data_IF_708525945144
#
_entry.id   IF_708525945144
#
_cell.length_a   1.000
_cell.length_b   1.000
_cell.length_c   1.000
_cell.angle_alpha   90.00
_cell.angle_beta   90.00
_cell.angle_gamma   90.00
#
_symmetry.space_group_name_H-M   'P 1'
#
loop_
_entity.id
_entity.type
_entity.pdbx_description
1 polymer ?
#
# COMPACT_ATOMS: atom_id res chain seq x y z
N UNK A 1 9.93 -20.60 13.69
CA UNK A 1 9.41 -20.07 14.11
C UNK A 1 8.67 -19.18 14.38
N UNK A 2 9.11 -17.74 12.78
CA UNK A 2 8.39 -16.83 12.85
C UNK A 2 7.06 -17.21 12.44
N UNK A 3 6.67 -17.77 11.52
CA UNK A 3 4.97 -17.91 11.46
C UNK A 3 3.66 -18.66 12.72
N UNK A 4 4.78 -19.18 13.34
CA UNK A 4 4.20 -19.69 14.86
C UNK A 4 3.80 -18.22 15.75
N UNK A 5 4.83 -17.26 15.80
CA UNK A 5 4.70 -15.81 16.59
C UNK A 5 3.94 -15.02 15.81
N UNK A 6 3.81 -14.84 14.73
CA UNK A 6 2.87 -14.53 13.56
C UNK A 6 1.68 -14.72 13.29
N UNK A 7 1.16 -15.65 13.65
CA UNK A 7 -0.06 -16.96 13.33
C UNK A 7 -0.12 -16.63 12.50
N UNK A 8 0.37 -16.89 11.59
CA UNK A 8 0.57 -16.84 10.02
C UNK A 8 0.34 -18.86 9.43
N UNK A 9 -0.43 -18.63 8.78
CA UNK A 9 -0.80 -19.58 7.33
C UNK A 9 0.59 -20.53 7.62
N UNK A 10 0.92 -21.85 7.93
CA UNK A 10 2.29 -22.46 7.40
C UNK A 10 2.78 -22.41 5.73
N UNK A 11 1.89 -22.72 5.28
CA UNK A 11 1.39 -22.24 4.03
C UNK A 11 1.52 -21.18 2.89
N UNK A 12 1.05 -19.86 3.43
CA UNK A 12 1.05 -18.84 3.48
C UNK A 12 3.13 -18.43 3.39
N UNK A 13 3.00 -18.71 4.76
CA UNK A 13 5.01 -18.26 5.16
C UNK A 13 5.72 -19.19 3.99
N UNK A 14 5.62 -20.05 4.23
CA UNK A 14 6.26 -20.85 2.91
C UNK A 14 6.62 -20.06 1.54
N UNK A 15 5.61 -19.92 1.00
CA UNK A 15 5.26 -19.01 -0.21
C UNK A 15 6.10 -17.74 -0.28
N UNK A 16 5.61 -17.24 1.16
CA UNK A 16 6.56 -15.42 1.23
C UNK A 16 8.02 -16.09 1.15
N UNK A 17 8.34 -16.89 2.00
CA UNK A 17 9.68 -17.54 2.26
C UNK A 17 10.60 -17.89 0.88
N UNK A 18 9.61 -18.11 -0.21
CA UNK A 18 10.38 -18.87 -1.34
C UNK A 18 10.48 -20.27 -1.15
N UNK A 19 9.93 -20.91 -0.23
CA UNK A 19 10.55 -22.41 0.02
C UNK A 19 9.47 -23.49 -0.95
N UNK A 20 7.92 -23.05 -1.08
CA UNK A 20 6.71 -23.11 -1.83
C UNK A 20 7.17 -21.97 -3.39
N UNK A 21 6.88 -23.38 -4.54
CA UNK A 21 7.22 -22.68 -5.92
C UNK A 21 6.19 -23.19 -6.70
N UNK A 22 5.14 -23.92 -6.12
CA UNK A 22 4.12 -24.51 -6.76
C UNK A 22 2.97 -23.78 -6.84
N UNK A 23 2.82 -22.41 -7.41
CA UNK A 23 2.19 -21.21 -7.24
C UNK A 23 1.95 -20.89 -9.07
N UNK A 24 0.37 -20.33 -8.93
CA UNK A 24 -0.07 -20.00 -10.10
C UNK A 24 -1.18 -18.69 -10.18
N UNK A 25 -1.16 -17.92 -10.67
CA UNK A 25 -2.06 -16.70 -10.12
C UNK A 25 -4.07 -17.39 -11.59
N UNK A 26 -4.79 -17.36 -9.83
CA UNK A 26 -6.17 -17.49 -10.81
C UNK A 26 -6.57 -15.81 -10.67
N UNK A 27 -7.02 -15.41 -11.76
CA UNK A 27 -7.31 -14.08 -12.55
C UNK A 27 -8.83 -14.21 -12.54
N UNK A 28 -9.26 -12.92 -11.62
CA UNK A 28 -10.74 -12.58 -11.03
C UNK A 28 -10.76 -11.43 -11.83
N UNK A 29 -11.92 -10.98 -12.55
CA UNK A 29 -12.45 -10.17 -12.68
C UNK A 29 -13.79 -8.99 -11.65
N UNK A 30 -13.67 -7.97 -11.07
CA UNK A 30 -14.65 -7.31 -10.31
C UNK A 30 -14.19 -5.57 -10.64
N UNK A 31 -15.35 -4.95 -11.18
CA UNK A 31 -15.76 -3.80 -10.90
C UNK A 31 -14.34 -2.89 -11.93
N UNK A 32 -14.14 -3.74 -13.03
CA UNK A 32 -12.50 -3.22 -13.58
C UNK A 32 -11.20 -3.19 -13.24
N UNK A 33 -11.10 -4.11 -11.73
CA UNK A 33 -10.08 -4.44 -11.42
C UNK A 33 -9.93 -6.00 -11.70
N UNK A 34 -8.71 -6.38 -12.35
CA UNK A 34 -7.99 -7.81 -12.66
C UNK A 34 -7.33 -8.42 -10.94
N UNK A 35 -8.30 -9.16 -10.32
CA UNK A 35 -6.99 -9.63 -9.22
C UNK A 35 -6.60 -10.96 -9.71
N UNK A 36 -5.11 -10.80 -9.32
CA UNK A 36 -4.10 -11.75 -9.76
C UNK A 36 -4.27 -12.60 -7.94
N UNK A 37 -5.01 -13.82 -7.93
CA UNK A 37 -5.08 -14.55 -6.87
C UNK A 37 -3.73 -16.13 -6.92
N UNK A 38 -3.07 -15.84 -5.64
CA UNK A 38 -2.21 -16.65 -6.13
C UNK A 38 -2.49 -17.89 -5.42
N UNK A 39 -2.72 -19.31 -6.60
CA UNK A 39 -3.19 -20.65 -6.39
C UNK A 39 -1.91 -21.50 -6.00
N UNK A 40 -2.08 -21.94 -4.93
CA UNK A 40 -1.41 -23.35 -4.54
C UNK A 40 -1.33 -24.82 -5.28
N UNK A 41 -0.88 -24.97 -6.83
CA UNK A 41 -1.39 -25.68 -7.16
C UNK A 41 -1.22 -27.48 -6.95
N UNK A 42 -0.15 -27.87 -5.70
CA UNK A 42 -0.93 -29.10 -5.41
C UNK A 42 -1.39 -29.16 -4.52
N UNK A 43 -2.19 -27.86 -3.67
CA UNK A 43 -3.21 -28.40 -2.47
C UNK A 43 -4.53 -28.44 -3.52
N UNK A 44 -4.38 -27.48 -4.37
CA UNK A 44 -5.37 -27.03 -4.95
C UNK A 44 -6.27 -26.35 -3.91
N UNK A 45 -4.97 -24.97 -3.62
CA UNK A 45 -5.61 -23.91 -2.86
C UNK A 45 -5.35 -22.40 -3.08
N UNK A 46 -6.55 -21.73 -2.98
CA UNK A 46 -6.40 -20.32 -2.87
C UNK A 46 -5.70 -19.91 -1.95
N UNK A 47 -4.73 -18.64 -2.10
CA UNK A 47 -3.93 -17.68 -1.00
C UNK A 47 -5.29 -16.39 -1.22
N UNK A 48 -5.85 -16.40 0.26
CA UNK A 48 -7.17 -15.64 -0.03
C UNK A 48 -6.43 -14.81 2.22
N UNK A 49 -7.31 -13.52 2.17
CA UNK A 49 -7.24 -12.52 2.90
C UNK A 49 -8.13 -12.11 3.30
N UNK A 50 -8.52 -11.75 4.66
CA UNK A 50 -9.34 -10.73 5.69
C UNK A 50 -8.54 -9.85 6.49
N UNK A 51 -9.00 -8.44 6.43
CA UNK A 51 -8.70 -7.74 7.97
C UNK A 51 -9.01 -8.17 9.24
N UNK A 52 -7.82 -8.85 9.74
CA UNK A 52 -8.53 -9.03 11.55
C UNK A 52 -8.15 -7.87 12.28
N UNK A 53 -8.53 -6.83 11.77
CA UNK A 53 -8.55 -5.31 12.68
C UNK A 53 -9.82 -5.32 13.46
N UNK A 54 -10.13 -4.84 14.89
CA UNK A 54 -9.12 -4.44 15.56
C UNK A 54 -7.88 -5.12 15.99
N UNK A 55 -8.05 -6.45 16.12
CA UNK A 55 -7.20 -7.58 17.07
C UNK A 55 -5.73 -7.42 16.36
N UNK A 56 -5.71 -6.61 15.36
CA UNK A 56 -4.42 -7.06 14.75
C UNK A 56 -3.69 -5.47 14.47
N UNK A 57 -2.97 -4.95 14.08
CA UNK A 57 -2.23 -4.14 13.37
C UNK A 57 -1.05 -3.56 13.24
N UNK A 58 -0.50 -4.83 12.82
CA UNK A 58 0.82 -5.31 12.47
C UNK A 58 0.96 -4.43 10.91
N UNK A 59 -0.02 -4.19 9.95
CA UNK A 59 0.54 -3.11 9.24
C UNK A 59 0.71 -1.51 9.87
N UNK A 60 0.52 -1.31 10.69
CA UNK A 60 0.97 0.19 10.73
C UNK A 60 1.92 0.43 11.76
N UNK A 61 2.28 -1.05 12.36
CA UNK A 61 3.52 -1.34 13.42
C UNK A 61 4.49 -1.13 12.52
N UNK A 62 4.70 -1.82 11.10
CA UNK A 62 5.91 -1.73 10.32
C UNK A 62 5.40 -0.87 9.04
N UNK A 63 4.87 0.01 9.14
CA UNK A 63 4.61 0.57 7.92
C UNK A 63 5.96 1.32 7.19
N UNK A 64 5.83 1.06 6.03
CA UNK A 64 6.52 1.65 4.80
C UNK A 64 6.38 2.67 4.14
N UNK A 65 6.89 3.24 3.11
CA UNK A 65 6.52 4.32 2.07
C UNK A 65 4.74 4.73 2.74
N UNK A 66 4.48 5.94 2.45
CA UNK A 66 3.05 6.78 2.47
C UNK A 66 3.26 7.83 1.73
N UNK A 67 2.93 7.19 0.18
CA UNK A 67 2.62 7.82 -0.75
C UNK A 67 1.31 8.56 -0.59
N UNK A 68 1.38 10.06 -1.02
CA UNK A 68 -0.01 10.50 -0.69
C UNK A 68 -0.71 11.09 -2.44
N UNK A 69 -1.92 11.45 -2.41
CA UNK A 69 -2.36 11.51 -3.58
C UNK A 69 -2.72 13.20 -3.41
N UNK A 70 -3.18 13.84 -3.61
CA UNK A 70 -4.10 14.84 -4.02
C UNK A 70 -4.92 15.42 -3.13
N UNK A 71 -5.65 14.30 -2.59
CA UNK A 71 -6.87 14.26 -1.57
C UNK A 71 -6.74 13.80 -0.58
N UNK A 72 -5.60 12.62 -0.50
CA UNK A 72 -5.16 12.61 0.88
C UNK A 72 -4.71 14.21 1.20
N UNK A 73 -3.90 14.46 0.44
CA UNK A 73 -3.03 15.75 1.20
C UNK A 73 -4.18 16.71 2.06
N UNK A 74 -5.37 16.79 1.08
CA UNK A 74 -6.11 17.81 1.60
C UNK A 74 -6.96 17.01 2.66
N UNK A 75 -7.32 15.58 2.39
CA UNK A 75 -8.17 15.37 3.81
C UNK A 75 -7.47 15.73 5.19
N UNK A 76 -6.17 15.19 5.21
CA UNK A 76 -5.21 14.62 5.71
C UNK A 76 -4.81 16.23 6.81
N UNK A 77 -4.72 17.08 5.61
CA UNK A 77 -4.19 18.72 6.48
C UNK A 77 -5.13 19.05 7.32
N UNK A 78 -6.44 18.75 6.38
CA UNK A 78 -7.62 19.50 7.54
C UNK A 78 -8.25 18.58 8.77
N UNK A 79 -7.86 17.22 8.93
CA UNK A 79 -8.20 16.26 9.89
C UNK A 79 -6.34 16.55 11.02
N UNK A 80 -5.24 17.28 10.89
CA UNK A 80 -4.73 17.88 11.43
C UNK A 80 -4.46 18.92 11.90
N UNK A 81 -5.47 19.61 11.70
CA UNK A 81 -6.09 20.91 12.13
C UNK A 81 -4.90 21.89 11.15
N UNK A 82 -4.20 21.76 10.11
CA UNK A 82 -3.78 22.79 8.64
C UNK A 82 -4.90 23.70 8.07
N UNK A 83 -4.75 24.79 8.17
CA UNK A 83 -5.35 26.06 7.51
C UNK A 83 -4.98 25.84 5.91
N UNK A 84 -3.55 25.78 5.96
CA UNK A 84 -2.71 25.90 4.70
C UNK A 84 -1.92 24.20 4.50
N UNK A 85 -2.85 24.07 2.99
CA UNK A 85 -1.96 22.80 2.64
C UNK A 85 -0.29 23.13 2.04
N UNK A 86 0.24 24.23 2.15
CA UNK A 86 1.62 24.57 1.40
C UNK A 86 2.17 24.08 3.04
N UNK A 87 1.66 24.61 4.36
CA UNK A 87 1.94 24.34 5.34
C UNK A 87 1.85 23.13 6.04
N UNK A 88 0.97 22.17 5.37
CA UNK A 88 0.81 21.02 5.53
C UNK A 88 1.95 19.80 4.78
N UNK A 89 2.24 20.24 3.74
CA UNK A 89 3.58 19.53 2.75
C UNK A 89 4.49 20.05 3.27
N UNK A 90 4.56 21.12 4.07
CA UNK A 90 6.19 21.72 4.10
C UNK A 90 6.38 21.13 5.40
N UNK A 91 5.87 20.79 6.38
CA UNK A 91 5.70 20.30 7.96
C UNK A 91 5.49 18.81 8.30
N UNK A 92 4.59 18.37 7.44
CA UNK A 92 4.54 16.68 7.64
C UNK A 92 4.88 15.98 6.50
N UNK A 93 5.28 16.60 4.99
CA UNK A 93 5.58 15.16 4.07
C UNK A 93 7.45 15.76 3.59
N UNK A 94 7.52 14.57 2.94
CA UNK A 94 9.02 14.23 2.26
C UNK A 94 8.86 13.63 0.93
N UNK A 95 9.72 14.29 0.21
CA UNK A 95 9.78 13.57 -1.19
C UNK A 95 10.62 12.43 -0.99
N UNK A 96 9.47 11.06 -1.65
CA UNK A 96 10.07 9.94 -1.55
C UNK A 96 10.49 9.20 -3.38
N UNK A 97 11.28 8.78 -3.39
CA UNK A 97 11.63 7.72 -4.56
C UNK A 97 11.80 6.42 -4.79
N UNK A 98 11.65 5.51 -5.75
CA UNK A 98 11.34 4.12 -5.49
C UNK A 98 11.68 3.81 -6.67
N UNK A 99 11.83 2.58 -7.25
CA UNK A 99 12.36 2.10 -8.41
C UNK A 99 10.76 0.94 -8.60
N UNK A 100 9.94 1.16 -9.60
CA UNK A 100 8.89 0.00 -9.76
C UNK A 100 9.61 -0.68 -11.05
N UNK A 101 9.35 -1.98 -11.43
CA UNK A 101 9.32 -3.23 -12.39
C UNK A 101 7.81 -3.15 -12.97
N UNK A 102 8.23 -2.81 -14.18
CA UNK A 102 6.93 -2.29 -15.73
C UNK A 102 7.15 -3.66 -16.37
N UNK A 103 5.58 -4.15 -16.33
CA UNK A 103 5.75 -5.34 -17.00
C UNK A 103 6.73 -6.59 -17.76
N UNK A 104 6.74 -6.86 -18.38
CA UNK A 104 7.56 -7.80 -19.68
C UNK A 104 8.34 -7.08 -20.36
N UNK A 105 9.47 -7.05 -19.55
CA UNK A 105 10.78 -5.81 -20.34
C UNK A 105 11.83 -5.57 -19.60
N UNK A 106 11.56 -5.69 -18.42
CA UNK A 106 12.71 -5.03 -17.47
C UNK A 106 12.52 -3.50 -17.52
N UNK A 107 11.65 -2.72 -17.63
CA UNK A 107 11.41 -1.25 -17.59
C UNK A 107 11.82 -1.09 -16.46
N UNK A 108 12.46 -0.36 -15.75
CA UNK A 108 12.84 0.29 -14.70
C UNK A 108 11.84 1.51 -14.82
N UNK A 109 11.12 1.54 -13.93
CA UNK A 109 10.92 3.13 -14.02
C UNK A 109 10.88 4.01 -12.36
N UNK A 110 11.37 5.37 -12.72
CA UNK A 110 11.76 6.06 -10.82
C UNK A 110 10.16 6.31 -10.78
N UNK A 111 9.39 6.03 -9.91
CA UNK A 111 8.43 6.45 -9.45
C UNK A 111 9.21 7.97 -8.15
N UNK A 112 8.48 9.39 -8.09
CA UNK A 112 8.85 10.26 -6.88
C UNK A 112 7.44 10.88 -6.79
N UNK A 113 6.64 10.89 -5.17
CA UNK A 113 6.06 11.52 -4.72
C UNK A 113 6.06 11.78 -3.60
N UNK A 114 5.04 12.67 -3.12
CA UNK A 114 4.92 13.15 -2.31
C UNK A 114 4.69 11.85 -0.95
N UNK A 115 5.34 11.67 0.13
CA UNK A 115 4.96 10.90 1.24
C UNK A 115 4.40 11.31 3.00
N UNK A 116 3.98 11.24 3.59
CA UNK A 116 3.57 11.05 4.48
C UNK A 116 5.23 11.13 5.46
N UNK A 117 6.03 12.06 6.27
CA UNK A 117 6.34 11.58 7.34
C UNK A 117 5.89 10.46 8.46
N UNK A 118 6.62 9.73 8.78
CA UNK A 118 6.41 8.63 9.77
C UNK A 118 6.67 8.55 11.07
N UNK A 119 8.02 9.52 10.97
CA UNK A 119 8.25 10.07 12.68
C UNK A 119 8.18 11.41 12.29
N UNK A 120 8.50 12.38 13.55
CA UNK A 120 8.56 13.32 13.15
C UNK A 120 10.02 14.20 12.83
N UNK A 121 11.10 13.13 13.91
CA UNK A 121 12.44 13.52 13.36
C UNK A 121 12.73 13.01 12.13
N UNK A 122 13.27 13.40 10.87
CA UNK A 122 13.60 13.40 9.52
C UNK A 122 14.81 12.70 9.89
N UNK A 123 15.89 12.53 10.67
CA UNK A 123 16.99 11.66 11.13
C UNK A 123 16.99 9.99 11.59
N UNK A 124 15.54 10.33 11.91
CA UNK A 124 15.20 8.54 12.37
C UNK A 124 14.44 8.13 11.20
N UNK A 125 14.15 8.82 10.48
CA UNK A 125 13.22 7.99 9.49
C UNK A 125 14.25 7.33 8.05
N UNK A 126 14.96 6.23 8.12
CA UNK A 126 15.99 5.61 7.43
C UNK A 126 14.35 5.11 5.84
N UNK A 127 15.16 5.24 4.71
CA UNK A 127 13.88 4.46 3.30
C UNK A 127 14.33 3.51 3.73
N UNK A 128 12.84 2.62 3.50
CA UNK A 128 12.54 1.05 3.43
C UNK A 128 12.87 0.26 4.71
N UNK A 129 13.07 0.90 5.84
CA UNK A 129 13.26 0.48 7.53
C UNK A 129 11.53 0.25 7.52
N UNK A 130 10.93 -0.81 8.00
CA UNK A 130 9.87 -1.22 8.82
C UNK A 130 9.64 -0.04 10.25
N UNK A 131 9.04 1.10 10.48
CA UNK A 131 8.75 1.83 11.62
C UNK A 131 7.24 1.56 11.78
N UNK A 132 7.11 1.55 12.97
CA UNK A 132 5.63 1.77 13.61
C UNK A 132 5.16 3.69 13.21
N UNK A 133 4.17 3.32 13.16
CA UNK A 133 3.18 4.80 12.13
C UNK A 133 3.13 5.52 13.65
N UNK A 134 3.61 7.27 13.46
CA UNK A 134 3.68 8.01 14.70
C UNK A 134 1.67 8.06 14.58
N UNK A 135 1.42 7.53 13.66
CA UNK A 135 -0.64 8.31 14.23
C UNK A 135 -1.18 6.61 14.75
N UNK A 136 -0.08 5.67 15.06
CA UNK A 136 -0.74 4.53 15.87
C UNK A 136 -0.58 5.13 17.77
N UNK A 137 -1.68 5.01 17.62
CA UNK A 137 -2.02 5.06 19.48
C UNK A 137 -1.45 4.14 20.02
N UNK A 138 -1.57 4.27 21.13
CA UNK A 138 -1.13 3.18 22.27
C UNK A 138 -2.35 1.94 22.52
N UNK A 139 -3.69 2.62 21.67
CA UNK A 139 -4.71 1.44 22.23
C UNK A 139 -4.77 0.80 20.57
N UNK A 140 -3.97 0.77 20.03
CA UNK A 140 -3.53 0.37 18.29
C UNK A 140 -4.52 1.05 17.31
N UNK A 141 -5.03 2.30 17.61
CA UNK A 141 -6.10 3.05 16.98
C UNK A 141 -5.23 4.03 16.10
N UNK A 142 -6.18 4.53 14.90
CA UNK A 142 -5.13 5.11 13.68
C UNK A 142 -5.70 6.84 13.91
N UNK A 143 -4.92 7.58 14.48
CA UNK A 143 -5.62 8.98 15.32
C UNK A 143 -6.33 9.65 14.14
N UNK A 144 -5.82 9.58 12.56
CA UNK A 144 -6.45 10.53 11.41
C UNK A 144 -7.20 9.27 10.94
N UNK A 145 -7.58 8.69 11.49
CA UNK A 145 -8.90 7.34 10.87
C UNK A 145 -10.15 8.76 10.75
N UNK A 146 -10.88 8.43 9.36
CA UNK A 146 -10.89 7.55 8.25
C UNK A 146 -10.22 8.18 7.81
N UNK A 147 -9.35 9.62 7.88
CA UNK A 147 -8.33 10.01 6.42
C UNK A 147 -7.23 10.15 6.86
N UNK A 148 -6.80 8.51 7.07
CA UNK A 148 -6.01 8.29 6.65
C UNK A 148 -4.49 7.64 4.85
N UNK A 149 -3.47 7.92 4.71
CA UNK A 149 -3.69 7.93 3.03
C UNK A 149 -4.05 6.51 2.50
N UNK A 150 -4.34 7.12 1.33
CA UNK A 150 -5.33 5.99 0.63
C UNK A 150 -4.46 4.10 0.14
N UNK A 151 -2.90 4.75 0.31
CA UNK A 151 -2.16 3.31 0.76
C UNK A 151 -2.64 2.59 1.79
N UNK A 152 -2.49 3.41 2.80
CA UNK A 152 -3.18 2.56 4.22
C UNK A 152 -4.26 1.97 4.03
N UNK A 153 -5.59 2.15 3.03
CA UNK A 153 -6.93 1.41 2.56
C UNK A 153 -6.32 0.46 1.36
N UNK A 154 -5.14 0.01 1.28
CA UNK A 154 -5.08 -0.83 -0.07
C UNK A 154 -4.50 -1.64 0.49
N UNK A 155 -3.91 -2.44 1.78
CA UNK A 155 -2.80 -3.53 2.45
C UNK A 155 -3.85 -4.47 2.56
N UNK A 156 -3.59 -5.57 1.92
CA UNK A 156 -2.20 -5.93 1.56
C UNK A 156 -2.22 -6.25 -0.06
N UNK A 157 -3.13 -5.11 -0.92
CA UNK A 157 -2.73 -5.35 -2.05
C UNK A 157 -1.67 -4.46 -2.52
N UNK A 158 -1.21 -4.57 -3.50
CA UNK A 158 -0.19 -4.35 -4.43
C UNK A 158 -1.13 -3.90 -5.55
N UNK A 159 -1.14 -3.32 -6.76
CA UNK A 159 -1.91 -2.76 -7.54
C UNK A 159 -0.97 -2.06 -8.61
N UNK A 160 -1.64 -1.76 -9.97
CA UNK A 160 -0.65 -1.36 -10.81
C UNK A 160 -1.33 -0.58 -12.51
N UNK A 161 -1.26 0.00 -13.08
CA UNK A 161 -2.08 0.75 -14.40
C UNK A 161 -1.06 0.08 -15.34
N UNK A 162 -1.79 -0.64 -15.95
CA UNK A 162 -1.33 -1.34 -17.51
C UNK A 162 -2.65 -0.34 -18.71
N UNK A 163 -1.63 0.13 -19.38
CA UNK A 163 -2.31 0.95 -20.91
C UNK A 163 -1.94 -0.03 -22.17
N UNK A 164 -3.32 -0.22 -22.57
CA UNK A 164 -3.14 -1.54 -23.83
C UNK A 164 -3.91 -0.58 -24.75
N UNK A 165 -3.50 -0.41 -26.13
CA UNK A 165 -3.76 0.40 -26.97
C UNK A 165 -4.80 1.27 -26.87
N UNK A 166 -4.65 2.11 -25.69
CA UNK A 166 -5.15 3.67 -25.09
C UNK A 166 -6.15 3.14 -24.09
N UNK A 167 -6.30 2.19 -23.44
CA UNK A 167 -7.83 1.75 -22.81
C UNK A 167 -6.20 1.31 -21.18
N UNK A 168 -6.50 1.67 -20.11
CA UNK A 168 -6.18 1.79 -18.82
C UNK A 168 -7.09 0.87 -18.06
N UNK A 169 -6.02 -0.39 -17.55
CA UNK A 169 -6.66 -0.92 -16.93
C UNK A 169 -5.92 -1.52 -15.98
N UNK A 170 -6.57 -1.38 -14.74
CA UNK A 170 -6.20 -2.03 -13.16
C UNK A 170 -5.76 -3.28 -12.92
N UNK A 171 -4.63 -3.29 -12.45
CA UNK A 171 -4.30 -4.76 -11.81
C UNK A 171 -4.22 -4.88 -10.17
N UNK A 172 -4.50 -5.45 -9.36
CA UNK A 172 -4.24 -6.06 -8.06
C UNK A 172 -3.33 -7.40 -7.93
N UNK A 173 -2.52 -7.83 -6.87
CA UNK A 173 -2.48 -8.82 -6.50
C UNK A 173 -2.21 -8.41 -5.20
N UNK A 174 -1.47 -9.72 -4.14
CA UNK A 174 -1.33 -9.60 -2.49
C UNK A 174 0.20 -8.95 -2.36
N UNK A 175 0.66 -8.12 -1.84
CA UNK A 175 1.68 -8.11 -1.20
C UNK A 175 1.90 -9.12 -0.21
N UNK A 176 2.16 -10.41 -0.29
CA UNK A 176 2.65 -11.38 1.03
C UNK A 176 3.73 -10.74 1.72
N UNK A 177 3.29 -10.28 2.85
CA UNK A 177 4.07 -10.31 4.20
C UNK A 177 4.27 -11.04 5.02
N UNK A 178 5.36 -11.57 5.29
CA UNK A 178 5.71 -12.32 6.71
C UNK A 178 5.32 -12.61 7.59
N UNK A 179 4.24 -11.50 8.09
CA UNK A 179 3.52 -10.60 9.08
C UNK A 179 2.55 -10.40 9.39
N UNK A 180 1.65 -10.87 8.20
CA UNK A 180 0.24 -10.73 8.25
C UNK A 180 -0.54 -11.55 8.19
N UNK A 181 -1.24 -12.32 9.96
CA UNK A 181 -1.80 -12.89 10.14
C UNK A 181 -3.43 -13.31 9.66
N UNK A 182 -3.93 -12.44 8.30
CA UNK A 182 -4.91 -12.26 7.64
C UNK A 182 -4.86 -13.02 6.56
N UNK A 183 -4.03 -13.38 6.27
CA UNK A 183 -3.86 -14.61 4.92
C UNK A 183 -4.39 -16.01 5.81
N UNK A 184 -4.75 -16.73 4.59
CA UNK A 184 -5.55 -18.07 5.23
C UNK A 184 -5.60 -18.39 3.61
N UNK A 185 -5.20 -20.04 3.53
CA UNK A 185 -5.84 -20.85 2.67
C UNK A 185 -7.06 -21.43 2.20
N UNK A 186 -7.78 -21.10 2.00
CA UNK A 186 -8.98 -22.24 0.99
C UNK A 186 -9.23 -22.59 -0.01
N UNK A 187 -10.20 -24.03 -0.17
CA UNK A 187 -10.67 -24.21 -2.12
C UNK A 187 -11.89 -23.82 -2.40
N UNK A 188 -12.22 -22.61 -1.54
CA UNK A 188 -13.12 -21.83 -2.26
C UNK A 188 -12.55 -19.95 -2.23
N UNK A 189 -12.84 -20.11 -3.74
CA UNK A 189 -12.44 -18.74 -4.07
C UNK A 189 -13.39 -17.43 -3.27
N UNK A 190 -14.93 -17.96 -3.63
CA UNK A 190 -16.13 -17.30 -2.91
C UNK A 190 -15.79 -16.66 -1.60
N UNK A 191 -15.00 -17.32 -1.10
CA UNK A 191 -14.80 -16.63 0.11
C UNK A 191 -14.04 -15.55 0.75
N UNK A 192 -13.35 -15.13 -0.85
CA UNK A 192 -12.49 -14.03 -0.47
C UNK A 192 -13.50 -12.57 -1.59
N UNK A 193 -14.84 -13.20 -2.39
CA UNK A 193 -15.79 -12.43 -2.79
C UNK A 193 -15.93 -10.73 -2.44
N UNK A 194 -16.62 -10.94 -1.24
CA UNK A 194 -17.03 -9.72 -0.32
C UNK A 194 -15.86 -8.38 -0.33
N UNK A 195 -14.22 -9.11 -0.14
CA UNK A 195 -13.31 -8.50 0.02
C UNK A 195 -12.92 -8.02 -1.26
N UNK A 196 -12.71 -8.98 -2.11
CA UNK A 196 -12.28 -8.22 -3.71
C UNK A 196 -13.49 -6.89 -4.32
N UNK A 197 -15.34 -7.20 -3.90
CA UNK A 197 -15.79 -6.42 -4.32
C UNK A 197 -15.65 -4.79 -3.66
N UNK A 198 -15.09 -5.15 -2.34
CA UNK A 198 -14.58 -3.52 -1.08
C UNK A 198 -13.65 -3.22 -2.44
N UNK A 199 -12.83 -4.08 -2.20
CA UNK A 199 -11.26 -3.33 -2.64
C UNK A 199 -11.27 -2.70 -4.05
N UNK A 200 -12.26 -3.47 -4.56
CA UNK A 200 -11.75 -3.01 -6.43
C UNK A 200 -12.49 -1.65 -6.81
N UNK A 201 -13.24 -1.13 -5.74
CA UNK A 201 -13.38 0.13 -5.60
C UNK A 201 -12.42 0.83 -5.17
N UNK A 202 -11.42 0.70 -4.00
CA UNK A 202 -10.75 1.28 -3.39
C UNK A 202 -9.48 1.19 -4.16
N UNK A 203 -9.14 0.61 -4.62
CA UNK A 203 -7.80 0.35 -5.98
C UNK A 203 -8.64 0.75 -6.94
N UNK A 204 -9.05 0.89 -7.77
CA UNK A 204 -9.78 1.75 -9.11
C UNK A 204 -9.31 2.97 -9.02
N UNK A 205 -9.78 3.48 -7.85
CA UNK A 205 -10.19 4.95 -7.69
C UNK A 205 -8.67 5.27 -7.03
N UNK A 206 -7.74 4.97 -6.01
CA UNK A 206 -6.40 5.14 -5.75
C UNK A 206 -5.63 4.93 -6.98
N UNK A 207 -5.28 4.05 -8.10
CA UNK A 207 -4.78 4.16 -9.39
C UNK A 207 -4.97 5.19 -9.96
N UNK A 208 -6.43 5.98 -10.28
CA UNK A 208 -6.63 6.70 -10.76
C UNK A 208 -6.11 8.27 -10.60
N UNK A 209 -6.36 8.16 -8.70
CA UNK A 209 -5.95 9.74 -8.05
C UNK A 209 -4.36 9.63 -8.72
N UNK A 210 -3.57 8.26 -8.53
CA UNK A 210 -2.08 8.35 -8.23
C UNK A 210 -1.74 8.82 -9.90
N UNK A 211 -2.19 8.38 -10.90
CA UNK A 211 -1.80 8.54 -12.28
C UNK A 211 -1.88 10.62 -12.32
N UNK A 212 -3.32 11.02 -11.67
CA UNK A 212 -3.30 12.35 -11.93
C UNK A 212 -2.52 13.12 -11.20
N UNK A 213 -2.36 12.32 -10.03
CA UNK A 213 -1.49 13.34 -9.24
C UNK A 213 0.20 13.13 -9.22
N UNK A 214 0.46 12.02 -10.04
CA UNK A 214 2.06 11.95 -10.92
C UNK A 214 2.21 13.38 -11.01
N UNK A 215 1.03 13.31 -12.42
CA UNK A 215 1.47 14.59 -13.33
C UNK A 215 1.11 15.78 -12.84
N UNK A 216 0.75 16.20 -11.83
CA UNK A 216 0.66 17.67 -10.37
C UNK A 216 1.81 17.69 -9.84
N UNK A 217 2.33 16.29 -9.04
CA UNK A 217 3.34 16.72 -8.41
C UNK A 217 4.08 17.56 -8.45
N UNK A 218 4.56 17.99 -10.06
CA UNK A 218 5.70 18.52 -10.29
C UNK A 218 6.07 20.33 -9.25
N UNK A 219 4.61 20.86 -9.22
CA UNK A 219 4.87 22.20 -8.31
C UNK A 219 4.72 21.76 -6.72
N UNK A 220 3.95 20.55 -6.26
CA UNK A 220 4.93 20.15 -4.66
C UNK A 220 6.27 19.78 -4.21
N UNK A 221 6.94 18.88 -5.28
CA UNK A 221 8.10 19.17 -5.27
C UNK A 221 8.84 20.28 -5.06
N UNK A 222 8.46 21.21 -5.80
CA UNK A 222 9.53 22.56 -5.67
C UNK A 222 8.88 23.47 -3.98
N UNK A 223 8.15 22.69 -3.69
CA UNK A 223 7.45 23.72 -2.02
C UNK A 223 8.15 22.69 -1.34
N UNK A 224 8.31 21.56 -1.22
CA UNK A 224 9.70 20.69 -0.09
C UNK A 224 11.03 21.41 -0.25
N UNK A 225 11.47 21.55 -2.09
CA UNK A 225 13.25 21.84 -2.13
C UNK A 225 12.93 22.83 -1.65
N UNK A 226 12.20 23.64 -1.74
CA UNK A 226 12.22 25.15 -1.18
C UNK A 226 12.83 25.21 0.36
N UNK A 227 12.40 24.93 0.97
CA UNK A 227 12.37 24.26 2.65
C UNK A 227 14.11 23.90 3.01
N UNK A 228 14.37 23.21 2.24
CA UNK A 228 15.65 22.57 2.53
C UNK A 228 17.04 23.65 2.08
N UNK A 229 16.47 24.26 0.93
CA UNK A 229 17.58 25.47 1.12
C UNK A 229 17.33 26.67 2.06
N UNK A 230 16.32 27.21 2.90
CA UNK A 230 16.41 28.16 3.48
C UNK A 230 17.15 27.57 4.77
N UNK A 231 17.65 26.28 5.27
CA UNK A 231 18.08 25.34 6.19
C UNK A 231 19.45 25.41 6.28
N UNK A 232 20.31 25.92 4.68
CA UNK A 232 21.59 25.84 4.27
C UNK A 232 22.51 27.25 4.79
#
# INVERSE_FOLDING_TARGET
>A
MLSKKWKIDPRVFDLHVGKRKDVVDTVVHVNGVIFHIPTLTKDNLYVLWKCLWPDCHNCCERQGRLPLTKDDIKNIARRMGYYSKVDFIKNETRISSWQEHEGIGNIITTITMLSLKRKHNEKEEQDGTPLPCRFLNEKGSCTIHPEKPGVCWLYPFTSWLETHKGRSVVHATFQLTGDCPGFYTSKRLDDMKPVLEEYSKKIYNYNMAVSTTTRENYGLINIVNLKSSERS
#
